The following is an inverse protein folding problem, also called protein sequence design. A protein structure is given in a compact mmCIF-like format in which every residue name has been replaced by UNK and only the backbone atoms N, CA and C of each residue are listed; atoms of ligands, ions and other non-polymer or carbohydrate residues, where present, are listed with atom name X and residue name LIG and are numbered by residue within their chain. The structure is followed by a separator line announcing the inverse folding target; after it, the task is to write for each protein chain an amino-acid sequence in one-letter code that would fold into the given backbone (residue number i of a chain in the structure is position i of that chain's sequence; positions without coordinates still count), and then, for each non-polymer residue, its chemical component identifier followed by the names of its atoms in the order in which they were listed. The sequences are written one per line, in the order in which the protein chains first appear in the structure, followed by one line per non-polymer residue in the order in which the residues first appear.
data_IF_133085803350
#
_entry.id   IF_133085803350
#
_cell.length_a   1.000
_cell.length_b   1.000
_cell.length_c   1.000
_cell.angle_alpha   90.00
_cell.angle_beta   90.00
_cell.angle_gamma   90.00
#
_symmetry.space_group_name_H-M   'P 1'
#
loop_
_entity.id
_entity.type
_entity.pdbx_description
1 polymer ?
#
# COMPACT_ATOMS: atom_id res chain seq x y z
N UNK A 1 -30.81 17.00 -1.02
CA UNK A 1 -29.78 17.12 -0.09
C UNK A 1 -28.75 16.18 -0.01
N UNK A 2 -27.85 16.29 -0.62
CA UNK A 2 -26.69 15.10 -0.21
C UNK A 2 -25.68 14.97 0.82
N UNK A 3 -25.98 14.06 1.68
CA UNK A 3 -25.46 14.00 3.13
C UNK A 3 -23.77 14.38 2.60
N UNK A 4 -22.98 15.10 2.85
CA UNK A 4 -21.22 15.22 2.84
C UNK A 4 -20.37 14.23 3.64
N UNK A 5 -20.17 12.80 2.68
CA UNK A 5 -19.49 12.07 3.25
C UNK A 5 -18.25 12.16 4.27
N UNK A 6 -17.95 13.41 4.64
CA UNK A 6 -16.63 13.91 5.43
C UNK A 6 -16.26 14.05 6.91
N UNK A 7 -17.39 12.66 7.43
CA UNK A 7 -17.31 12.57 8.94
C UNK A 7 -16.01 12.28 9.65
N UNK A 8 -14.91 11.52 8.67
CA UNK A 8 -13.58 10.99 9.19
C UNK A 8 -12.63 11.83 10.06
N UNK A 9 -13.06 13.04 10.67
CA UNK A 9 -12.47 14.05 11.31
C UNK A 9 -12.96 13.42 12.42
N UNK A 10 -14.00 12.49 12.93
CA UNK A 10 -14.28 12.37 14.20
C UNK A 10 -14.01 11.23 15.40
N UNK A 11 -13.14 10.10 14.22
CA UNK A 11 -12.90 8.71 15.13
C UNK A 11 -11.26 8.95 15.80
N UNK A 12 -10.50 9.09 14.71
CA UNK A 12 -9.10 9.44 15.27
C UNK A 12 -8.35 8.68 14.52
N UNK A 13 -6.87 8.16 14.78
CA UNK A 13 -6.27 6.92 14.57
C UNK A 13 -5.92 6.52 15.62
N UNK A 14 -5.97 5.06 15.91
CA UNK A 14 -5.61 3.67 17.06
C UNK A 14 -6.20 2.79 16.43
N UNK A 15 -6.41 1.91 17.11
CA UNK A 15 -6.64 0.57 17.41
C UNK A 15 -8.13 0.47 18.03
N UNK A 16 -9.44 -0.18 17.27
CA UNK A 16 -10.69 -0.35 17.34
C UNK A 16 -11.30 -1.48 17.61
N UNK A 17 -11.38 -2.11 18.19
CA UNK A 17 -11.84 -3.51 18.51
C UNK A 17 -12.91 -4.49 17.71
N UNK A 18 -12.65 -5.12 17.04
CA UNK A 18 -13.51 -5.63 15.75
C UNK A 18 -14.99 -6.59 16.75
N UNK A 19 -15.49 -6.23 16.97
CA UNK A 19 -16.78 -7.36 16.33
C UNK A 19 -17.32 -8.11 15.43
N UNK A 20 -17.19 -9.00 14.82
CA UNK A 20 -17.71 -9.84 13.87
C UNK A 20 -18.83 -10.00 13.85
N UNK A 21 -20.02 -9.54 14.53
CA UNK A 21 -21.44 -9.78 14.41
C UNK A 21 -21.82 -8.39 14.20
N UNK A 22 -21.25 -7.34 14.17
CA UNK A 22 -21.63 -5.98 13.61
C UNK A 22 -22.19 -5.94 12.41
N UNK A 23 -23.48 -4.94 12.01
CA UNK A 23 -23.91 -4.80 11.16
C UNK A 23 -24.25 -3.12 11.53
N UNK A 24 -23.44 -2.73 10.22
CA UNK A 24 -24.07 -0.97 10.13
C UNK A 24 -23.03 -0.93 8.65
N UNK A 25 -23.38 0.92 8.82
CA UNK A 25 -22.57 1.95 7.43
C UNK A 25 -20.82 2.08 8.21
N UNK A 26 -20.43 2.02 9.60
CA UNK A 26 -19.03 2.68 10.26
C UNK A 26 -19.14 1.59 11.95
N UNK A 27 -18.43 0.94 11.66
CA UNK A 27 -18.19 0.06 13.14
C UNK A 27 -17.99 0.83 14.26
N UNK A 28 -17.36 2.03 13.93
CA UNK A 28 -16.59 3.11 14.89
C UNK A 28 -17.73 4.24 15.31
N UNK A 29 -18.80 4.23 14.61
CA UNK A 29 -19.49 5.41 14.65
C UNK A 29 -19.24 5.79 16.41
N UNK A 30 -19.77 5.05 17.28
CA UNK A 30 -19.91 5.34 18.91
C UNK A 30 -18.54 4.73 19.54
N UNK A 31 -17.65 4.66 18.66
CA UNK A 31 -15.96 3.73 19.31
C UNK A 31 -15.13 5.34 19.44
N UNK A 32 -13.98 4.80 20.71
CA UNK A 32 -13.58 5.69 21.02
C UNK A 32 -12.19 4.65 20.42
N UNK A 33 -10.92 5.17 19.72
CA UNK A 33 -9.68 4.47 19.40
C UNK A 33 -9.19 4.22 20.31
N UNK A 34 -8.50 2.85 20.67
CA UNK A 34 -7.31 2.19 21.78
C UNK A 34 -5.94 2.56 21.43
N UNK A 35 -5.14 2.83 22.26
CA UNK A 35 -3.56 3.74 22.43
C UNK A 35 -2.59 2.19 22.55
N UNK A 36 -1.42 2.36 22.47
CA UNK A 36 -0.59 1.23 22.94
C UNK A 36 -0.25 1.23 24.40
N UNK A 37 -0.75 2.64 24.98
CA UNK A 37 -0.90 2.96 26.69
C UNK A 37 -2.22 2.13 27.09
N UNK A 38 -2.81 1.75 26.51
CA UNK A 38 -4.69 1.05 26.84
C UNK A 38 -4.43 -0.34 27.31
N UNK A 39 -4.83 -0.54 28.29
CA UNK A 39 -5.04 -2.88 28.54
C UNK A 39 -5.85 -3.08 27.12
N UNK A 40 -5.39 -3.87 26.41
CA UNK A 40 -5.81 -4.77 25.48
C UNK A 40 -6.35 -6.19 26.18
N UNK A 41 -7.71 -6.33 26.04
CA UNK A 41 -8.16 -7.87 25.63
C UNK A 41 -7.41 -8.41 24.45
N UNK A 42 -6.68 -9.63 24.84
CA UNK A 42 -5.96 -10.62 23.90
C UNK A 42 -6.75 -11.39 23.56
N UNK A 43 -7.86 -11.59 23.65
CA UNK A 43 -9.15 -12.06 23.01
C UNK A 43 -9.74 -11.73 21.46
N UNK A 44 -9.82 -11.13 21.66
CA UNK A 44 -10.07 -10.08 20.68
C UNK A 44 -9.46 -9.29 19.52
N UNK A 45 -9.72 -8.90 18.26
CA UNK A 45 -9.60 -8.96 17.32
C UNK A 45 -9.45 -7.14 17.04
N UNK A 46 -8.42 -6.72 16.69
CA UNK A 46 -8.44 -4.81 16.43
C UNK A 46 -7.92 -4.67 15.16
N UNK A 47 -8.92 -3.63 14.30
CA UNK A 47 -8.58 -2.85 13.42
C UNK A 47 -7.46 -1.77 13.95
N UNK A 48 -6.09 -1.18 13.72
CA UNK A 48 -5.69 -0.53 13.51
C UNK A 48 -5.56 0.37 12.16
N UNK A 49 -6.23 1.78 12.54
CA UNK A 49 -6.56 2.97 11.67
C UNK A 49 -5.37 3.99 11.70
N UNK A 50 -4.44 4.02 10.38
CA UNK A 50 -3.45 5.12 10.45
C UNK A 50 -2.33 4.42 11.03
N UNK A 51 -1.24 5.65 11.20
CA UNK A 51 -0.22 5.01 11.46
C UNK A 51 0.22 6.36 12.19
N UNK A 52 0.19 6.32 13.66
CA UNK A 52 0.37 7.73 14.64
C UNK A 52 1.58 6.85 15.92
N UNK A 53 2.83 6.84 15.58
CA UNK A 53 3.66 6.55 16.56
C UNK A 53 3.15 6.54 17.77
N UNK A 54 3.07 7.18 18.33
CA UNK A 54 2.50 7.71 20.04
C UNK A 54 0.94 7.03 20.38
N UNK A 55 0.45 6.32 19.03
CA UNK A 55 -0.87 5.82 19.67
C UNK A 55 -0.62 3.70 19.02
N UNK A 56 0.27 3.67 18.84
CA UNK A 56 0.00 1.97 18.27
C UNK A 56 1.61 1.55 18.76
N UNK A 57 1.83 0.26 18.91
CA UNK A 57 2.87 -0.62 18.41
C UNK A 57 3.88 -0.08 17.86
N UNK A 58 5.05 -0.43 18.06
CA UNK A 58 6.54 -0.59 17.10
C UNK A 58 6.01 -1.66 16.37
N UNK A 59 6.81 -1.56 15.25
CA UNK A 59 6.71 -3.35 14.22
C UNK A 59 8.15 -3.70 15.63
N UNK A 60 6.89 -5.42 15.95
CA UNK A 60 7.63 -6.23 16.94
C UNK A 60 7.89 -6.06 18.00
N UNK A 61 6.61 -5.61 18.37
CA UNK A 61 7.02 -4.34 19.94
C UNK A 61 5.39 -4.77 20.30
N UNK A 62 4.67 -5.55 19.69
CA UNK A 62 3.46 -6.13 20.10
C UNK A 62 3.19 -7.01 20.83
N UNK A 63 2.04 -7.15 22.27
CA UNK A 63 2.01 -7.65 22.93
C UNK A 63 2.12 -9.19 22.50
N UNK A 64 2.36 -10.43 23.17
CA UNK A 64 2.36 -11.95 22.36
C UNK A 64 0.89 -11.93 22.50
N UNK A 65 0.17 -12.47 21.07
CA UNK A 65 -0.97 -12.93 20.97
C UNK A 65 -1.81 -11.54 20.64
N UNK A 66 -1.35 -10.73 20.04
CA UNK A 66 -1.83 -9.40 19.92
C UNK A 66 -2.85 -9.75 18.66
N UNK A 67 -4.05 -9.70 18.46
CA UNK A 67 -4.52 -10.09 16.85
C UNK A 67 -5.18 -8.82 16.16
N UNK A 68 -4.48 -8.30 15.32
CA UNK A 68 -4.74 -6.72 14.31
C UNK A 68 -5.01 -7.26 13.39
N UNK A 69 -5.39 -6.27 12.13
CA UNK A 69 -5.78 -5.77 11.28
C UNK A 69 -4.83 -4.56 10.81
N UNK A 70 -3.96 -3.83 9.92
CA UNK A 70 -3.81 -2.45 9.77
C UNK A 70 -4.22 -2.32 8.55
N UNK A 71 -5.30 -1.31 8.55
CA UNK A 71 -6.22 -0.40 7.95
C UNK A 71 -4.84 0.63 7.15
N UNK A 72 -4.63 1.20 6.16
CA UNK A 72 -3.78 2.07 5.61
C UNK A 72 -4.24 2.34 3.99
N UNK A 73 -3.45 3.33 3.65
CA UNK A 73 -3.27 3.01 1.87
C UNK A 73 -3.50 2.81 1.13
N UNK A 74 -3.92 2.31 0.11
CA UNK A 74 -3.80 0.75 -0.83
C UNK A 74 -2.06 0.75 -1.13
N UNK A 75 -1.69 -0.47 -1.79
CA UNK A 75 -0.39 -0.76 -2.24
C UNK A 75 -0.42 0.11 -3.55
N UNK A 76 -1.54 0.00 -4.64
CA UNK A 76 -1.67 0.71 -5.52
C UNK A 76 -2.17 2.08 -5.78
N UNK A 77 -1.05 3.04 -6.07
CA UNK A 77 -1.84 4.36 -6.25
C UNK A 77 -1.89 4.89 -6.58
N UNK A 78 -2.50 4.05 -8.10
CA UNK A 78 -3.24 4.70 -9.16
C UNK A 78 -4.91 4.80 -8.80
N UNK A 79 -5.35 3.43 -8.02
CA UNK A 79 -6.17 3.49 -7.56
C UNK A 79 -6.92 4.96 -6.08
N UNK A 80 -6.13 6.01 -6.34
CA UNK A 80 -5.85 7.38 -5.42
C UNK A 80 -6.05 8.28 -6.04
N UNK A 81 -5.86 8.14 -7.97
CA UNK A 81 -5.34 9.28 -8.61
C UNK A 81 -7.46 9.90 -9.55
N UNK A 82 -7.43 11.06 -9.88
CA UNK A 82 -8.22 11.18 -11.01
C UNK A 82 -8.10 10.19 -12.26
N UNK A 83 -9.57 9.47 -12.18
CA UNK A 83 -10.56 8.21 -12.96
C UNK A 83 -11.58 8.34 -13.16
N UNK A 84 -12.04 7.22 -13.73
CA UNK A 84 -13.75 7.79 -14.09
C UNK A 84 -13.99 7.14 -12.73
N UNK A 85 -13.74 6.02 -12.24
CA UNK A 85 -13.76 5.44 -10.48
C UNK A 85 -13.50 6.58 -9.64
N UNK A 86 -12.45 7.25 -9.77
CA UNK A 86 -12.50 8.36 -8.93
C UNK A 86 -12.45 9.84 -8.99
N UNK A 87 -13.59 10.50 -9.39
CA UNK A 87 -13.92 11.96 -9.80
C UNK A 87 -12.82 12.63 -9.06
N UNK A 88 -12.67 12.73 -7.72
CA UNK A 88 -12.00 13.79 -6.78
C UNK A 88 -10.98 13.34 -6.25
N UNK A 89 -10.30 12.31 -6.67
CA UNK A 89 -8.92 11.80 -6.16
C UNK A 89 -8.80 11.68 -4.58
N UNK A 90 -10.19 11.02 -4.12
CA UNK A 90 -10.30 11.09 -2.73
C UNK A 90 -9.52 9.53 -2.27
N UNK A 91 -9.31 9.35 -1.30
CA UNK A 91 -8.70 8.00 -0.84
C UNK A 91 -9.97 6.72 -0.45
N UNK A 92 -10.16 6.33 -1.60
CA UNK A 92 -11.34 5.44 -1.10
C UNK A 92 -10.85 4.34 -1.01
N UNK A 93 -9.55 3.42 -1.85
CA UNK A 93 -9.14 2.05 -1.88
C UNK A 93 -7.83 2.07 -0.49
N UNK A 94 -8.02 1.55 0.16
CA UNK A 94 -7.07 1.13 1.00
C UNK A 94 -6.94 0.00 1.19
N UNK A 95 -5.28 -0.83 1.69
CA UNK A 95 -4.73 -1.87 2.38
C UNK A 95 -5.12 -2.06 3.46
N UNK A 96 -5.74 -3.48 3.84
CA UNK A 96 -5.85 -4.22 4.97
C UNK A 96 -4.97 -5.26 5.03
N UNK A 97 -3.70 -5.59 5.93
CA UNK A 97 -2.64 -6.86 6.43
C UNK A 97 -3.03 -7.30 7.72
N UNK A 98 -2.71 -8.59 8.02
CA UNK A 98 -3.01 -8.79 8.91
C UNK A 98 -1.45 -9.08 9.76
N UNK A 99 -1.44 -9.25 11.22
CA UNK A 99 -0.86 -9.02 12.02
C UNK A 99 0.81 -8.67 11.32
N UNK A 100 0.82 -7.63 10.57
CA UNK A 100 1.80 -7.36 9.56
C UNK A 100 1.97 -6.18 9.00
N UNK A 101 3.10 -5.43 8.68
CA UNK A 101 2.95 -4.44 7.15
C UNK A 101 3.53 -4.47 5.80
N UNK A 102 3.37 -5.80 5.89
CA UNK A 102 3.32 -6.14 4.19
C UNK A 102 2.57 -7.24 4.12
N UNK A 103 2.21 -8.10 2.64
CA UNK A 103 1.63 -8.71 2.48
C UNK A 103 1.91 -10.45 2.65
N UNK A 104 1.37 -10.90 3.03
CA UNK A 104 2.79 -12.48 3.30
C UNK A 104 3.25 -12.78 1.75
N UNK A 105 4.15 -12.77 2.23
CA UNK A 105 4.98 -13.81 1.10
C UNK A 105 3.96 -15.00 0.04
N UNK A 106 3.53 -16.02 0.49
CA UNK A 106 2.71 -16.73 0.48
C UNK A 106 1.58 -16.67 -0.22
N UNK A 107 0.79 -15.11 -0.10
CA UNK A 107 -0.45 -14.73 -0.56
C UNK A 107 -1.14 -15.59 -1.99
N UNK A 108 -2.37 -16.29 -1.55
CA UNK A 108 -2.74 -16.86 -2.99
C UNK A 108 -3.08 -16.00 -4.33
N UNK A 109 -2.87 -15.71 -5.43
CA UNK A 109 -3.56 -15.00 -6.31
C UNK A 109 -4.75 -15.36 -6.79
N UNK A 110 -5.67 -15.35 -6.24
CA UNK A 110 -6.82 -15.78 -6.62
C UNK A 110 -7.65 -14.42 -7.47
N UNK A 111 -8.33 -15.07 -8.55
CA UNK A 111 -8.72 -14.18 -9.77
C UNK A 111 -9.76 -13.58 -8.78
N UNK A 112 -10.68 -14.38 -7.90
CA UNK A 112 -11.75 -13.55 -7.01
C UNK A 112 -11.66 -12.87 -6.70
N UNK A 113 -10.42 -12.69 -5.91
CA UNK A 113 -9.80 -11.06 -4.83
C UNK A 113 -9.55 -9.92 -6.27
N UNK A 114 -9.36 -10.13 -7.88
CA UNK A 114 -9.35 -9.02 -8.76
C UNK A 114 -10.65 -8.91 -9.04
N UNK A 115 -11.56 -9.96 -9.50
CA UNK A 115 -12.58 -9.64 -9.51
C UNK A 115 -13.19 -9.03 -8.85
N UNK A 116 -13.30 -9.53 -7.45
CA UNK A 116 -14.16 -8.02 -6.50
C UNK A 116 -13.78 -6.62 -6.63
N UNK A 117 -12.47 -6.42 -6.77
CA UNK A 117 -11.99 -5.04 -6.95
C UNK A 117 -12.41 -4.42 -8.49
N UNK A 118 -12.52 -5.11 -9.19
CA UNK A 118 -12.82 -4.73 -10.77
C UNK A 118 -14.19 -4.59 -10.88
N UNK A 119 -15.25 -5.38 -10.23
CA UNK A 119 -16.98 -5.23 -10.04
C UNK A 119 -16.90 -3.61 -9.36
N UNK A 120 -15.81 -3.26 -8.30
CA UNK A 120 -16.34 -1.97 -7.57
C UNK A 120 -15.99 -1.02 -8.41
N UNK A 121 -14.66 -1.20 -9.15
CA UNK A 121 -14.31 -0.56 -10.49
C UNK A 121 -14.69 -0.01 -11.73
N UNK A 122 -15.68 -1.25 -12.12
CA UNK A 122 -16.43 -1.17 -12.86
C UNK A 122 -18.02 -0.15 -12.44
N UNK A 123 -18.51 -0.58 -11.24
CA UNK A 123 -19.57 -0.06 -10.74
C UNK A 123 -19.18 1.69 -10.85
N UNK A 124 -18.19 2.15 -10.01
CA UNK A 124 -17.78 3.66 -10.05
C UNK A 124 -17.42 4.33 -11.10
N UNK A 125 -17.07 3.45 -12.29
CA UNK A 125 -16.85 4.10 -12.93
C UNK A 125 -17.66 4.43 -14.40
N UNK A 126 -18.97 3.52 -14.03
CA UNK A 126 -20.12 3.46 -14.62
C UNK A 126 -19.90 2.63 -16.18
N UNK A 127 -19.06 1.57 -15.97
CA UNK A 127 -18.49 0.47 -16.84
C UNK A 127 -17.59 0.88 -17.89
N UNK A 128 -17.15 2.10 -17.55
CA UNK A 128 -16.08 2.35 -18.46
C UNK A 128 -14.48 1.63 -17.94
N UNK A 129 -14.11 1.32 -16.71
CA UNK A 129 -12.79 0.28 -16.46
C UNK A 129 -13.54 -1.09 -16.07
N UNK A 130 -13.05 -1.57 -16.84
CA UNK A 130 -13.36 -3.33 -16.84
C UNK A 130 -12.10 -4.47 -16.57
N UNK A 131 -11.31 -3.96 -15.91
CA UNK A 131 -10.23 -4.51 -15.09
C UNK A 131 -9.34 -3.40 -14.85
N UNK A 132 -8.75 -3.70 -13.42
CA UNK A 132 -7.98 -2.57 -12.41
C UNK A 132 -6.76 -2.40 -13.24
N UNK A 133 -6.01 -3.17 -14.15
CA UNK A 133 -5.07 -2.64 -14.97
C UNK A 133 -4.81 -1.58 -15.95
N UNK A 134 -6.11 -1.41 -16.45
CA UNK A 134 -6.52 -0.09 -17.35
C UNK A 134 -6.32 1.04 -16.93
N UNK A 135 -5.88 1.13 -15.50
CA UNK A 135 -5.62 2.51 -14.98
C UNK A 135 -4.27 2.80 -14.84
N UNK A 136 -3.46 1.74 -15.50
CA UNK A 136 -2.44 2.33 -16.04
C UNK A 136 -1.85 1.40 -17.42
N UNK A 137 -2.84 1.11 -18.53
CA UNK A 137 -2.66 0.55 -19.45
C UNK A 137 -1.76 -0.68 -19.99
N UNK A 138 -1.96 -1.75 -18.59
CA UNK A 138 -1.87 -3.11 -18.68
C UNK A 138 -0.52 -3.08 -18.05
N UNK A 139 -0.25 -4.32 -17.48
CA UNK A 139 1.29 -4.74 -16.95
C UNK A 139 2.31 -4.67 -17.70
N UNK A 140 3.56 -4.44 -17.42
CA UNK A 140 4.64 -4.43 -18.75
C UNK A 140 5.71 -5.23 -18.02
N UNK A 141 6.28 -6.01 -19.07
CA UNK A 141 7.95 -6.75 -18.49
C UNK A 141 8.97 -5.16 -18.23
N UNK A 142 9.35 -5.79 -17.45
CA UNK A 142 10.52 -4.99 -16.81
C UNK A 142 11.67 -4.57 -17.94
N UNK A 143 11.70 -3.16 -18.09
CA UNK A 143 12.70 -2.44 -19.09
C UNK A 143 14.32 -2.74 -18.54
N UNK A 144 15.02 -2.68 -19.79
CA UNK A 144 16.92 -2.95 -19.51
C UNK A 144 16.72 -1.48 -18.74
N UNK A 145 18.21 -1.38 -17.95
CA UNK A 145 18.46 -0.20 -17.76
C UNK A 145 19.60 0.54 -19.22
N UNK A 146 19.80 0.98 -19.49
CA UNK A 146 20.50 1.94 -20.51
C UNK A 146 21.81 3.15 -20.02
N UNK A 147 21.43 3.89 -19.26
CA UNK A 147 21.83 5.45 -19.20
C UNK A 147 22.33 5.43 -17.26
N UNK A 148 21.96 4.19 -16.20
CA UNK A 148 22.31 4.27 -15.11
C UNK A 148 21.47 5.48 -14.49
N UNK A 149 20.74 6.12 -14.82
CA UNK A 149 19.95 7.57 -14.21
C UNK A 149 18.83 6.99 -13.37
N UNK A 150 18.68 7.11 -12.12
CA UNK A 150 18.17 6.58 -10.86
C UNK A 150 16.99 7.52 -10.36
N UNK A 151 15.83 8.04 -10.42
CA UNK A 151 14.74 8.40 -9.72
C UNK A 151 14.76 7.78 -8.20
N UNK A 152 15.14 8.56 -6.88
CA UNK A 152 14.74 8.68 -6.01
C UNK A 152 13.51 8.91 -5.26
N UNK A 153 12.39 8.02 -4.44
CA UNK A 153 11.83 7.79 -3.88
C UNK A 153 11.49 8.01 -2.50
N UNK A 154 12.02 8.88 -1.74
CA UNK A 154 11.99 8.95 -0.41
C UNK A 154 10.20 8.65 0.21
N UNK A 155 10.30 8.18 1.67
CA UNK A 155 9.31 7.67 2.22
C UNK A 155 9.12 9.32 3.03
N UNK A 156 8.25 9.27 3.97
CA UNK A 156 8.71 10.85 4.36
C UNK A 156 9.58 10.61 5.87
N UNK A 157 9.72 11.66 5.96
CA UNK A 157 10.80 12.07 7.23
C UNK A 157 10.40 11.28 8.60
N UNK A 158 9.29 11.58 8.87
CA UNK A 158 8.64 10.56 10.15
C UNK A 158 8.75 9.13 10.03
N UNK A 159 8.86 8.45 8.81
CA UNK A 159 8.97 7.14 8.75
C UNK A 159 10.03 6.69 8.93
N UNK A 160 11.07 7.73 8.03
CA UNK A 160 12.63 7.41 8.19
C UNK A 160 12.77 7.28 10.13
N UNK A 161 12.34 8.11 10.76
CA UNK A 161 12.48 8.82 12.17
C UNK A 161 12.19 7.18 13.11
N UNK A 162 10.75 6.81 12.62
CA UNK A 162 9.86 5.97 13.83
C UNK A 162 10.02 4.36 13.44
N UNK A 163 10.22 4.09 11.84
CA UNK A 163 10.40 2.49 11.52
C UNK A 163 12.10 2.09 11.37
N UNK A 164 13.07 3.20 11.04
CA UNK A 164 14.11 2.94 10.83
C UNK A 164 15.39 3.35 11.52
N UNK A 165 15.02 3.89 12.50
CA UNK A 165 16.10 4.77 13.25
C UNK A 165 17.15 5.88 13.19
N UNK A 166 16.99 6.35 11.58
CA UNK A 166 17.90 7.64 10.65
C UNK A 166 17.06 8.40 10.27
N UNK A 167 17.23 9.55 9.27
CA UNK A 167 16.66 10.85 9.29
C UNK A 167 16.73 10.44 7.63
N UNK A 168 15.36 11.20 7.30
CA UNK A 168 15.17 10.73 5.70
C UNK A 168 16.75 11.47 4.93
N UNK A 169 17.32 12.50 5.06
CA UNK A 169 18.67 12.79 4.71
C UNK A 169 19.71 11.98 4.97
N UNK A 170 19.87 11.12 6.16
CA UNK A 170 21.09 10.15 6.15
C UNK A 170 20.80 9.31 5.23
N UNK A 171 19.37 8.56 4.96
CA UNK A 171 19.15 7.33 3.92
C UNK A 171 19.95 8.32 2.94
N UNK A 172 18.81 9.11 2.20
CA UNK A 172 19.32 9.95 0.83
C UNK A 172 20.64 9.90 0.52
N UNK A 173 21.71 10.61 1.88
CA UNK A 173 23.38 10.45 1.55
C UNK A 173 23.89 9.01 1.42
N UNK A 174 23.36 8.56 2.27
CA UNK A 174 23.41 7.00 1.73
C UNK A 174 23.46 6.13 0.18
N UNK A 175 21.79 6.74 0.21
CA UNK A 175 21.67 6.37 -1.28
C UNK A 175 23.04 6.54 -2.72
N UNK A 176 22.24 8.10 -2.53
CA UNK A 176 23.39 8.80 -3.37
C UNK A 176 24.57 8.59 -3.20
N UNK A 177 25.62 8.13 -2.25
CA UNK A 177 26.71 7.85 -2.44
C UNK A 177 27.31 6.67 -3.04
N UNK A 178 26.43 5.65 -3.04
CA UNK A 178 26.70 4.31 -3.17
C UNK A 178 26.57 4.54 -4.72
N UNK A 179 25.24 5.12 -5.12
CA UNK A 179 24.55 5.56 -6.89
C UNK A 179 26.13 6.23 -7.25
N UNK A 180 26.50 7.18 -6.70
CA UNK A 180 28.07 7.59 -7.79
C UNK A 180 28.90 6.73 -7.43
N UNK A 181 28.95 5.52 -6.18
CA UNK A 181 30.30 4.73 -6.89
C UNK A 181 29.85 3.81 -7.82
N UNK A 182 28.81 3.77 -8.23
CA UNK A 182 28.38 2.42 -9.40
C UNK A 182 28.19 3.23 -10.48
N UNK A 183 28.42 4.81 -10.55
CA UNK A 183 28.56 5.33 -11.81
C UNK A 183 27.05 5.58 -12.42
N UNK A 184 26.02 5.87 -11.41
CA UNK A 184 24.40 6.27 -11.51
C UNK A 184 24.84 8.11 -11.59
N UNK A 185 23.75 8.38 -12.44
CA UNK A 185 23.25 9.73 -12.04
C UNK A 185 21.79 9.64 -11.51
N UNK A 186 21.28 10.74 -10.32
CA UNK A 186 20.42 10.85 -10.07
C UNK A 186 19.77 12.21 -9.32
N UNK A 187 18.06 11.74 -9.69
CA UNK A 187 17.53 12.61 -8.78
C UNK A 187 16.76 12.35 -7.91
N UNK A 188 16.17 13.46 -6.82
CA UNK A 188 15.56 12.82 -5.33
C UNK A 188 14.12 13.96 -6.02
N UNK A 189 13.33 12.77 -5.70
CA UNK A 189 11.96 13.10 -6.32
C UNK A 189 10.61 14.16 -4.75
N UNK A 190 10.89 15.40 -5.11
CA UNK A 190 10.26 16.20 -4.06
C UNK A 190 8.95 15.58 -4.34
N UNK A 191 7.82 15.65 -3.28
CA UNK A 191 6.52 15.37 -3.40
C UNK A 191 5.62 15.90 -3.31
N UNK A 192 4.66 15.67 -4.56
CA UNK A 192 3.84 17.12 -4.63
C UNK A 192 2.55 16.86 -4.02
N UNK A 193 2.02 17.61 -4.22
CA UNK A 193 0.69 18.28 -3.73
C UNK A 193 -0.44 17.39 -4.15
N UNK A 194 -1.51 16.99 -3.68
CA UNK A 194 -3.12 16.45 -4.59
C UNK A 194 -3.18 17.22 -5.67
N UNK A 195 -3.60 18.25 -5.51
CA UNK A 195 -3.69 18.61 -6.82
C UNK A 195 -3.41 18.46 -7.70
N UNK A 196 -1.51 19.02 -7.16
CA UNK A 196 -0.84 18.60 -8.40
C UNK A 196 -0.23 17.54 -8.59
N UNK A 197 -0.66 16.71 -8.73
CA UNK A 197 -0.42 15.11 -9.26
C UNK A 197 -0.56 14.43 -10.42
N UNK A 198 -2.01 15.09 -11.27
CA UNK A 198 -2.44 15.08 -12.34
C UNK A 198 -1.34 15.63 -13.43
N UNK A 199 -0.21 14.75 -13.78
CA UNK A 199 0.84 14.85 -14.94
C UNK A 199 1.85 14.90 -14.29
N UNK A 200 2.05 14.95 -12.92
CA UNK A 200 3.21 14.95 -12.03
C UNK A 200 3.08 13.52 -11.00
N UNK A 201 2.44 12.39 -11.88
CA UNK A 201 2.51 11.02 -11.27
C UNK A 201 4.13 10.43 -11.06
N UNK A 202 4.66 9.61 -10.73
CA UNK A 202 5.86 8.93 -10.41
C UNK A 202 6.20 8.64 -11.75
N UNK A 203 5.34 8.13 -12.59
CA UNK A 203 5.71 7.63 -13.74
C UNK A 203 5.53 8.68 -15.13
N UNK A 204 4.93 10.30 -14.66
CA UNK A 204 5.63 10.98 -15.65
C UNK A 204 6.45 11.71 -15.14
N UNK A 205 7.10 12.20 -14.07
CA UNK A 205 8.48 12.29 -13.30
C UNK A 205 9.71 11.36 -14.18
N UNK A 206 9.20 10.15 -13.81
CA UNK A 206 10.31 9.29 -14.77
C UNK A 206 10.56 9.07 -16.41
N UNK A 207 9.71 9.62 -17.07
CA UNK A 207 9.46 9.57 -18.18
C UNK A 207 10.46 11.04 -18.55
N UNK A 208 9.66 12.22 -18.22
CA UNK A 208 10.29 13.23 -17.56
C UNK A 208 11.63 13.42 -18.00
N UNK A 209 12.28 13.08 -16.60
CA UNK A 209 13.64 13.24 -16.67
C UNK A 209 14.66 12.04 -17.11
N UNK A 210 14.11 11.55 -18.15
CA UNK A 210 14.54 10.20 -18.93
C UNK A 210 15.15 8.88 -17.53
N UNK A 211 14.39 9.02 -16.71
CA UNK A 211 15.26 8.10 -15.41
C UNK A 211 15.39 7.01 -15.88
N UNK A 212 15.76 5.77 -15.50
CA UNK A 212 15.85 4.17 -16.39
C UNK A 212 15.20 3.60 -14.96
N UNK A 213 15.86 3.65 -13.79
CA UNK A 213 15.93 3.22 -12.65
C UNK A 213 14.55 3.72 -11.52
N UNK A 214 13.75 3.00 -10.43
CA UNK A 214 13.51 4.29 -9.24
C UNK A 214 13.98 3.10 -7.87
N UNK A 215 14.33 4.02 -6.95
CA UNK A 215 14.94 3.33 -5.63
C UNK A 215 14.33 4.22 -4.48
N UNK A 216 13.57 3.11 -4.34
CA UNK A 216 12.57 3.59 -3.70
C UNK A 216 12.50 2.78 -1.72
N UNK A 217 12.39 3.53 -0.75
CA UNK A 217 12.44 2.82 0.50
C UNK A 217 10.81 2.31 1.03
N UNK A 218 10.04 2.85 1.50
CA UNK A 218 8.51 2.56 2.05
C UNK A 218 7.94 3.24 1.72
N UNK A 219 7.15 3.31 0.20
CA UNK A 219 6.49 4.25 -0.41
C UNK A 219 5.84 3.04 -1.23
N UNK A 220 4.58 3.46 -1.52
CA UNK A 220 3.69 2.55 -2.56
C UNK A 220 3.88 3.35 -3.69
N UNK A 221 4.67 4.01 -4.23
CA UNK A 221 5.29 5.12 -5.18
C UNK A 221 6.50 3.79 -6.53
N UNK A 222 6.89 2.70 -5.82
CA UNK A 222 7.46 1.94 -6.57
C UNK A 222 6.46 0.58 -7.13
N UNK A 223 5.47 0.64 -6.55
CA UNK A 223 4.56 -0.21 -7.08
C UNK A 223 3.63 0.43 -8.87
N UNK A 224 3.91 1.67 -8.68
CA UNK A 224 3.34 2.88 -10.08
C UNK A 224 4.58 2.50 -11.22
N UNK A 225 5.73 2.52 -10.66
CA UNK A 225 6.91 2.61 -11.81
C UNK A 225 6.49 0.65 -12.29
N UNK A 226 6.54 0.11 -11.31
CA UNK A 226 6.55 -1.84 -11.57
C UNK A 226 5.73 -2.13 -12.66
N UNK A 227 4.77 -1.93 -12.29
CA UNK A 227 3.56 -2.03 -13.40
C UNK A 227 3.71 -1.53 -14.83
N UNK A 228 4.25 -0.38 -14.94
CA UNK A 228 4.52 0.03 -16.02
C UNK A 228 6.08 -0.24 -16.47
N UNK A 229 6.60 -1.26 -16.61
CA UNK A 229 7.99 -1.86 -16.40
C UNK A 229 9.21 -1.08 -16.38
N UNK A 230 9.60 0.08 -15.32
CA UNK A 230 10.52 0.31 -14.72
C UNK A 230 11.13 -0.64 -13.63
N UNK A 231 12.71 -0.89 -13.57
CA UNK A 231 13.40 -1.62 -13.19
C UNK A 231 12.88 -0.29 -11.67
N UNK A 232 12.89 -1.23 -10.43
CA UNK A 232 12.53 -0.96 -8.96
C UNK A 232 13.60 -1.43 -7.91
N UNK A 233 14.61 -0.84 -7.36
CA UNK A 233 15.18 -1.01 -6.32
C UNK A 233 14.25 -0.70 -4.92
N UNK A 234 14.21 -1.63 -3.92
CA UNK A 234 13.48 -1.60 -2.61
C UNK A 234 14.72 -1.87 -1.69
N UNK A 235 14.68 -0.58 -0.69
CA UNK A 235 15.67 -0.79 0.16
C UNK A 235 15.33 -1.44 1.47
N UNK A 236 14.41 -1.57 1.67
CA UNK A 236 13.47 -2.64 2.71
C UNK A 236 12.32 -3.92 2.53
N UNK A 237 12.37 -4.69 3.09
CA UNK A 237 11.66 -5.70 3.22
C UNK A 237 9.91 -5.11 3.20
N UNK A 238 9.67 -3.95 4.00
CA UNK A 238 8.59 -3.26 4.21
C UNK A 238 8.23 -2.86 3.31
N UNK A 239 8.75 -2.43 1.47
CA UNK A 239 8.14 -2.00 0.58
C UNK A 239 7.03 -2.72 -0.39
N UNK A 240 6.05 -2.35 -0.30
CA UNK A 240 5.10 -3.23 -1.38
C UNK A 240 5.41 -3.53 -2.46
N UNK A 241 6.35 -3.66 -3.05
CA UNK A 241 6.79 -4.03 -4.64
C UNK A 241 8.09 -5.35 -4.45
N UNK A 242 8.19 -5.19 -3.19
CA UNK A 242 9.61 -5.77 -2.57
C UNK A 242 9.51 -7.24 -3.44
N UNK A 243 7.91 -7.96 -3.70
CA UNK A 243 8.60 -8.83 -4.26
C UNK A 243 8.73 -8.88 -5.82
N UNK A 244 8.58 -8.08 -6.67
CA UNK A 244 8.77 -7.65 -8.08
C UNK A 244 9.67 -6.62 -8.06
N UNK A 245 10.55 -6.47 -7.25
CA UNK A 245 11.82 -5.42 -7.62
C UNK A 245 13.35 -5.75 -7.04
N UNK A 246 14.21 -5.43 -7.80
CA UNK A 246 15.79 -5.48 -6.90
C UNK A 246 15.93 -4.91 -5.56
N UNK A 247 16.08 -6.10 -5.34
CA UNK A 247 16.48 -6.05 -3.19
C UNK A 247 17.74 -5.43 -3.38
N UNK A 248 17.98 -4.16 -2.65
CA UNK A 248 18.88 -3.22 -2.55
C UNK A 248 20.45 -3.75 -2.07
N UNK A 249 20.19 -5.06 -1.17
CA UNK A 249 21.40 -5.48 -1.32
C UNK A 249 22.27 -6.79 -2.76
N UNK A 250 21.40 -6.60 -3.63
CA UNK A 250 21.16 -7.36 -4.73
C UNK A 250 22.07 -6.42 -5.57
N UNK A 251 21.30 -5.25 -5.74
CA UNK A 251 21.57 -4.38 -6.40
C UNK A 251 22.80 -3.79 -6.28
N UNK A 252 23.17 -3.59 -5.19
CA UNK A 252 24.73 -3.21 -4.94
C UNK A 252 25.99 -3.84 -5.52
N UNK A 253 25.20 -5.10 -5.75
CA UNK A 253 26.09 -6.22 -6.56
C UNK A 253 26.15 -6.13 -7.93
N UNK A 254 25.29 -5.05 -8.19
CA UNK A 254 25.24 -5.08 -10.03
C UNK A 254 24.46 -5.77 -10.51
N UNK A 255 23.48 -6.40 -9.68
CA UNK A 255 21.81 -7.26 -10.32
C UNK A 255 20.86 -6.19 -10.37
N UNK A 256 20.32 -6.48 -11.05
CA UNK A 256 18.77 -6.26 -11.42
C UNK A 256 18.19 -7.68 -12.06
N UNK A 257 17.01 -7.45 -11.07
CA UNK A 257 16.09 -8.37 -11.14
C UNK A 257 14.73 -8.29 -12.46
N UNK A 258 14.92 -9.03 -13.24
CA UNK A 258 13.66 -8.40 -14.53
C UNK A 258 12.55 -9.37 -14.10
N UNK A 259 11.06 -8.74 -14.17
CA UNK A 259 9.68 -9.23 -14.19
C UNK A 259 8.93 -9.91 -15.16
N UNK A 260 8.62 -10.55 -16.23
CA UNK A 260 7.83 -10.57 -17.42
C UNK A 260 6.42 -9.93 -16.87
N UNK A 261 5.42 -9.62 -17.57
CA UNK A 261 4.15 -9.03 -18.08
C UNK A 261 3.05 -10.34 -16.67
N UNK A 262 3.82 -11.45 -16.40
CA UNK A 262 2.69 -12.25 -15.97
C UNK A 262 2.82 -12.35 -14.70
N UNK A 263 4.62 -12.04 -14.57
CA UNK A 263 4.78 -12.19 -12.81
C UNK A 263 4.34 -10.58 -12.31
N UNK A 264 3.86 -9.90 -12.92
CA UNK A 264 3.96 -8.51 -12.67
C UNK A 264 2.39 -8.61 -12.56
N UNK A 265 1.59 -9.04 -13.27
CA UNK A 265 0.09 -9.34 -13.35
C UNK A 265 -0.49 -10.23 -12.14
N UNK A 266 0.26 -11.49 -11.74
CA UNK A 266 0.32 -12.08 -10.75
C UNK A 266 0.87 -11.30 -9.58
N UNK A 267 1.25 -10.48 -9.03
CA UNK A 267 1.13 -9.71 -8.16
C UNK A 267 0.14 -8.70 -8.13
N UNK A 268 0.11 -8.19 -9.28
CA UNK A 268 -1.07 -7.18 -8.99
C UNK A 268 -2.39 -7.73 -8.40
N UNK A 269 -2.83 -8.93 -8.76
CA UNK A 269 -3.71 -10.12 -8.56
C UNK A 269 -3.40 -10.64 -7.10
N UNK A 270 -2.68 -10.82 -6.16
CA UNK A 270 -2.14 -10.94 -4.69
C UNK A 270 -2.76 -9.61 -4.27
N UNK A 271 -2.43 -8.56 -4.73
CA UNK A 271 -2.62 -7.20 -3.99
C UNK A 271 -4.10 -6.86 -4.02
N UNK A 272 -4.56 -7.36 -4.89
CA UNK A 272 -5.96 -7.30 -4.79
C UNK A 272 -6.62 -8.00 -3.91
N UNK A 273 -6.19 -9.08 -3.16
CA UNK A 273 -6.59 -9.33 -2.17
C UNK A 273 -6.76 -8.50 -0.66
N UNK A 274 -6.01 -7.70 -1.19
CA UNK A 274 -5.56 -6.62 0.26
C UNK A 274 -5.96 -5.40 -0.04
N UNK A 275 -6.43 -5.12 -0.91
CA UNK A 275 -7.10 -4.02 -1.40
C UNK A 275 -8.81 -4.11 -1.07
N UNK A 276 -9.15 -2.67 -0.64
CA UNK A 276 -10.43 -2.72 -0.12
C UNK A 276 -11.08 -1.50 -0.25
N UNK A 277 -12.08 -1.39 -0.81
CA UNK A 277 -13.17 0.05 -0.90
C UNK A 277 -13.43 0.43 0.31
N UNK A 278 -13.25 1.82 0.62
CA UNK A 278 -14.01 2.53 2.52
C UNK A 278 -14.81 1.79 2.50
N UNK A 279 -16.17 1.42 1.86
CA UNK A 279 -17.30 0.95 2.81
C UNK A 279 -17.14 -0.48 2.98
N UNK A 280 -16.35 -0.76 2.62
CA UNK A 280 -16.09 -2.35 2.77
C UNK A 280 -15.30 -2.67 4.20
N UNK A 281 -14.49 -1.80 4.72
CA UNK A 281 -13.46 -1.75 6.21
C UNK A 281 -14.30 -1.21 6.52
N UNK A 282 -15.56 -0.07 6.47
CA UNK A 282 -16.20 0.64 7.80
C UNK A 282 -17.24 -0.56 7.64
N UNK A 283 -18.08 -1.40 7.27
CA UNK A 283 -19.27 -2.20 7.68
C UNK A 283 -18.59 -3.64 7.79
N UNK A 284 -17.23 -3.74 7.87
CA UNK A 284 -16.59 -4.99 8.39
C UNK A 284 -16.64 -6.07 7.45
N UNK A 285 -17.15 -5.94 5.81
CA UNK A 285 -17.95 -6.71 4.80
C UNK A 285 -16.36 -7.45 4.35
N UNK A 286 -15.53 -7.24 4.68
CA UNK A 286 -13.66 -7.42 4.65
C UNK A 286 -13.34 -8.83 5.09
N UNK A 287 -14.53 -9.33 6.09
CA UNK A 287 -13.66 -10.10 6.93
C UNK A 287 -14.23 -11.71 6.18
N UNK A 288 -15.56 -11.16 5.16
CA UNK A 288 -15.96 -12.64 4.22
C UNK A 288 -14.96 -12.84 3.36
N UNK A 289 -13.74 -12.17 3.12
CA UNK A 289 -12.73 -12.16 1.67
C UNK A 289 -11.29 -12.51 2.31
N UNK A 290 -11.22 -11.67 3.29
CA UNK A 290 -9.76 -11.51 3.30
C UNK A 290 -8.98 -12.47 3.76
N UNK A 291 -8.04 -12.68 2.89
CA UNK A 291 -7.20 -14.45 3.34
C UNK A 291 -7.45 -14.96 4.78
N UNK A 292 -6.57 -13.74 5.60
CA UNK A 292 -6.33 -14.34 7.36
C UNK A 292 -7.66 -13.90 8.14
N UNK A 293 -8.65 -14.01 7.82
CA UNK A 293 -9.57 -13.12 8.28
C UNK A 293 -10.89 -14.66 9.01
N UNK A 294 -10.02 -15.93 8.70
CA UNK A 294 -11.22 -16.87 8.95
C UNK A 294 -11.31 -17.23 10.25
N UNK A 295 -10.50 -17.10 11.54
CA UNK A 295 -10.96 -16.92 12.77
C UNK A 295 -12.48 -15.80 12.88
N UNK A 296 -12.13 -14.62 12.18
CA UNK A 296 -13.23 -13.85 12.62
C UNK A 296 -14.42 -14.16 11.40
N UNK A 297 -14.24 -15.17 10.63
CA UNK A 297 -15.49 -15.70 9.72
C UNK A 297 -16.28 -16.83 10.54
N UNK A 298 -15.08 -17.38 11.50
CA UNK A 298 -15.85 -18.87 12.32
C UNK A 298 -16.56 -17.79 13.61
N UNK A 299 -15.83 -16.94 14.01
CA UNK A 299 -17.00 -16.09 14.90
C UNK A 299 -18.08 -15.08 14.69
N UNK A 300 -18.08 -15.03 13.28
CA UNK A 300 -19.35 -14.28 12.28
C UNK A 300 -20.25 -15.64 12.28
N UNK A 301 -20.21 -16.60 11.89
CA UNK A 301 -20.81 -17.39 11.24
C UNK A 301 -21.56 -18.76 12.33
N UNK A 302 -20.36 -18.56 13.50
CA UNK A 302 -20.96 -20.00 14.40
C UNK A 302 -19.96 -21.28 13.37
N UNK A 303 -19.00 -21.69 12.83
CA UNK A 303 -19.13 -21.96 12.18
C UNK A 303 -17.63 -22.77 12.33
N UNK A 304 -16.97 -23.97 12.83
CA UNK A 304 -15.95 -24.71 13.23
C UNK A 304 -15.56 -25.71 12.23
#
# INVERSE_FOLDING_TARGET
MSKNPHSLRANGWGYYPIDPKFKGDDFRKDMRPMFWTDKFDLEKSYLLIGCEPDRMFKPGTEPKGFDFFWWDNSMLPWLRYLSPANKTGHKLWSRLTYCGWNMPKDSPALESHRQRVNRKLHKESMGKIKDIAELWDGCRPTMPIRRKHALIVASSHRNHREFYGQTQEQWISGITTQLDNMGYTYGVRQKVGIQARRGNQIVDEMRRGEYDILIGNHTAGTSEAVVIGYPVVTTTENNPAREVSTHWEDFVKGEIKQYDEKQIDTWVTRICAYTYWRSELNSLDWIDVHPQAQHLKEKRYGIS
#
